data_IF_261127418221
#
_entry.id   IF_261127418221
#
_cell.length_a   1.000
_cell.length_b   1.000
_cell.length_c   1.000
_cell.angle_alpha   90.00
_cell.angle_beta   90.00
_cell.angle_gamma   90.00
#
_symmetry.space_group_name_H-M   'P 1'
#
loop_
_entity.id
_entity.type
_entity.pdbx_description
1 polymer ?
#
# COMPACT_ATOMS: atom_id res chain seq x y z
N UNK A 1 -32.50 28.87 -1.86
CA UNK A 1 -32.99 27.81 -1.80
C UNK A 1 -32.90 27.12 -3.16
N UNK A 2 -32.39 26.13 -2.70
CA UNK A 2 -33.14 24.95 -3.12
C UNK A 2 -33.18 24.08 -5.22
N UNK A 3 -32.75 23.82 -5.33
CA UNK A 3 -33.03 22.02 -4.98
C UNK A 3 -33.57 21.38 -6.61
N UNK A 4 -32.50 20.63 -6.96
CA UNK A 4 -33.33 19.04 -7.36
C UNK A 4 -32.64 18.60 -7.95
N UNK A 5 -31.76 17.25 -7.82
CA UNK A 5 -32.30 15.76 -7.61
C UNK A 5 -32.85 15.26 -9.28
N UNK A 6 -31.92 14.54 -9.94
CA UNK A 6 -32.63 13.37 -10.78
C UNK A 6 -31.02 12.59 -10.92
N UNK A 7 -31.93 11.20 -9.78
CA UNK A 7 -31.42 9.70 -10.09
C UNK A 7 -31.94 9.36 -11.40
N UNK A 8 -30.87 9.30 -12.51
CA UNK A 8 -30.64 8.05 -13.45
C UNK A 8 -29.47 6.82 -13.42
N UNK A 9 -29.82 5.31 -13.44
CA UNK A 9 -29.16 4.73 -13.60
C UNK A 9 -29.19 4.36 -15.38
N UNK A 10 -28.35 4.24 -15.75
CA UNK A 10 -27.71 3.86 -17.08
C UNK A 10 -26.76 3.22 -17.47
N UNK A 11 -26.36 1.95 -16.85
CA UNK A 11 -26.03 1.05 -17.90
C UNK A 11 -24.34 0.94 -17.57
N UNK A 12 -23.97 0.29 -16.62
CA UNK A 12 -22.38 0.01 -16.44
C UNK A 12 -21.96 -1.07 -17.77
N UNK A 13 -21.56 -0.69 -18.51
CA UNK A 13 -20.85 -1.86 -19.61
C UNK A 13 -19.66 -1.54 -19.68
N UNK A 14 -18.53 -2.71 -19.21
CA UNK A 14 -16.94 -2.79 -19.48
C UNK A 14 -16.64 -1.46 -19.23
N UNK A 15 -15.57 -1.08 -17.59
CA UNK A 15 -14.34 -0.90 -17.64
C UNK A 15 -13.33 -1.10 -16.36
N UNK A 16 -12.84 -2.47 -16.54
CA UNK A 16 -12.13 -3.47 -15.65
C UNK A 16 -11.06 -2.28 -15.60
N UNK A 17 -10.82 -1.42 -14.91
CA UNK A 17 -10.21 -0.97 -14.57
C UNK A 17 -10.39 0.42 -13.30
N UNK A 18 -10.67 -0.25 -11.99
CA UNK A 18 -10.53 0.40 -10.67
C UNK A 18 -8.92 -0.83 -10.61
N UNK A 19 -8.06 0.45 -11.42
CA UNK A 19 -6.35 0.15 -10.55
C UNK A 19 -6.67 0.96 -9.40
N UNK A 20 -5.89 0.41 -8.72
CA UNK A 20 -6.33 0.73 -7.23
C UNK A 20 -5.69 2.10 -7.09
N UNK A 21 -6.35 2.92 -6.17
CA UNK A 21 -6.09 4.31 -5.60
C UNK A 21 -5.46 3.63 -3.96
N UNK A 22 -4.40 3.01 -4.08
CA UNK A 22 -3.48 2.73 -3.23
C UNK A 22 -2.15 3.46 -3.76
N UNK A 23 -2.00 4.57 -3.32
CA UNK A 23 -1.44 4.99 -2.29
C UNK A 23 -1.07 6.56 -1.83
N UNK A 24 -2.06 7.59 -2.09
CA UNK A 24 -1.91 8.95 -2.18
C UNK A 24 -2.17 9.60 -0.69
N UNK A 25 -1.49 8.68 -0.01
CA UNK A 25 -1.50 9.03 1.79
C UNK A 25 -0.65 9.09 2.72
N UNK A 26 0.73 8.69 2.18
CA UNK A 26 2.24 8.23 2.70
C UNK A 26 3.54 8.59 2.56
N UNK A 27 4.11 9.77 2.93
CA UNK A 27 5.41 9.70 2.72
C UNK A 27 6.29 8.89 1.95
N UNK A 28 7.07 9.25 0.67
CA UNK A 28 7.88 8.24 0.33
C UNK A 28 8.80 8.47 1.61
N UNK A 29 9.74 7.02 1.30
CA UNK A 29 10.81 6.53 2.29
C UNK A 29 11.77 6.26 1.62
N UNK A 30 13.22 6.59 1.21
CA UNK A 30 14.80 6.63 0.97
C UNK A 30 14.70 5.21 1.06
N UNK A 31 15.65 4.77 0.52
CA UNK A 31 16.25 3.32 0.77
C UNK A 31 17.03 3.31 1.80
N UNK A 32 17.88 4.44 2.31
CA UNK A 32 18.58 4.65 3.50
C UNK A 32 17.87 4.14 4.68
N UNK A 33 16.39 4.21 4.79
CA UNK A 33 15.59 3.76 5.62
C UNK A 33 15.19 2.06 5.36
N UNK A 34 15.64 1.36 4.55
CA UNK A 34 15.17 0.11 4.79
C UNK A 34 15.06 -0.67 5.69
N UNK A 35 16.29 -0.14 6.83
CA UNK A 35 16.20 -1.39 8.21
C UNK A 35 15.01 -1.00 8.82
N UNK A 36 14.48 0.33 9.22
CA UNK A 36 13.29 0.55 9.72
C UNK A 36 12.42 0.09 9.27
N UNK A 37 12.10 -0.15 8.18
CA UNK A 37 11.23 -0.54 6.83
C UNK A 37 10.65 -1.98 7.17
N UNK A 38 12.29 -2.90 6.97
CA UNK A 38 12.19 -4.71 7.47
C UNK A 38 11.82 -4.81 8.55
N UNK A 39 12.28 -3.59 9.50
CA UNK A 39 11.74 -4.12 11.02
C UNK A 39 10.28 -3.89 11.31
N UNK A 40 9.93 -2.93 10.74
CA UNK A 40 8.09 -2.72 10.36
C UNK A 40 8.11 -4.00 10.20
N UNK A 41 7.76 -4.24 9.28
CA UNK A 41 7.58 -5.17 8.40
C UNK A 41 7.34 -6.45 8.74
N UNK A 42 8.61 -6.86 9.58
CA UNK A 42 8.40 -8.11 10.74
C UNK A 42 8.13 -7.71 11.84
N UNK A 43 7.63 -6.70 12.37
CA UNK A 43 6.50 -6.60 13.50
C UNK A 43 5.25 -6.79 13.16
N UNK A 44 4.71 -6.27 12.07
CA UNK A 44 3.28 -6.44 11.47
C UNK A 44 2.99 -7.64 11.24
N UNK A 45 3.92 -8.15 10.38
CA UNK A 45 3.93 -9.77 10.01
C UNK A 45 3.92 -10.83 11.07
N UNK A 46 4.70 -10.88 12.28
CA UNK A 46 5.29 -11.50 13.19
C UNK A 46 5.71 -12.86 12.85
N UNK A 47 5.08 -14.42 13.12
CA UNK A 47 5.41 -15.36 12.89
C UNK A 47 5.49 -15.99 11.38
N UNK A 48 4.79 -14.73 10.55
CA UNK A 48 4.63 -14.87 9.12
C UNK A 48 5.75 -14.08 8.40
N UNK A 49 6.68 -13.51 8.86
CA UNK A 49 7.51 -12.50 8.37
C UNK A 49 8.79 -13.37 7.89
N UNK A 50 8.74 -13.29 6.17
CA UNK A 50 9.95 -13.76 5.59
C UNK A 50 11.32 -13.49 6.59
N UNK A 51 12.80 -13.78 6.52
CA UNK A 51 13.57 -13.56 6.84
C UNK A 51 14.22 -12.00 6.40
N UNK A 52 14.92 -11.31 7.02
CA UNK A 52 15.24 -10.58 7.69
C UNK A 52 16.08 -9.83 6.10
N UNK A 53 16.73 -10.69 5.72
CA UNK A 53 18.03 -10.84 4.11
C UNK A 53 16.42 -10.45 3.51
N UNK A 54 15.67 -11.44 3.27
CA UNK A 54 14.81 -11.43 2.12
C UNK A 54 13.59 -9.79 1.85
N UNK A 55 13.48 -9.71 3.03
CA UNK A 55 12.73 -8.18 3.28
C UNK A 55 13.42 -6.76 3.06
N UNK A 56 14.92 -6.87 3.32
CA UNK A 56 15.75 -6.42 3.20
C UNK A 56 16.07 -6.25 1.50
N UNK A 57 16.10 -7.06 0.60
CA UNK A 57 16.21 -7.68 -0.73
C UNK A 57 15.53 -6.60 -0.94
N UNK A 58 13.92 -7.04 -0.70
CA UNK A 58 12.96 -6.56 -1.41
C UNK A 58 12.33 -5.08 -0.87
N UNK A 59 13.04 -4.77 0.17
CA UNK A 59 12.74 -3.25 0.26
C UNK A 59 13.98 -2.63 -0.50
N UNK A 60 14.99 -2.64 -1.22
CA UNK A 60 16.02 -1.97 -1.84
C UNK A 60 15.29 -1.90 -3.31
N UNK A 61 15.08 -3.12 -3.51
CA UNK A 61 14.67 -3.34 -5.14
C UNK A 61 12.71 -2.29 -5.11
N UNK A 62 12.27 -2.22 -4.26
CA UNK A 62 11.05 -0.91 -4.11
C UNK A 62 11.70 0.30 -4.10
N UNK A 63 10.39 0.81 -4.63
CA UNK A 63 10.79 2.63 -4.99
C UNK A 63 10.34 3.16 -3.58
N UNK A 64 10.45 4.64 -3.74
CA UNK A 64 10.41 5.26 -2.40
C UNK A 64 8.95 5.02 -1.94
N UNK A 65 7.97 5.29 -2.82
CA UNK A 65 6.34 4.95 -2.61
C UNK A 65 5.70 3.71 -1.91
N UNK A 66 6.52 2.25 -2.44
CA UNK A 66 6.38 1.30 -2.14
C UNK A 66 6.78 1.30 -0.25
N UNK A 67 7.98 1.46 0.05
CA UNK A 67 8.22 1.96 0.99
C UNK A 67 7.50 2.34 2.31
N UNK A 68 6.86 3.62 1.80
CA UNK A 68 6.10 4.41 2.64
C UNK A 68 4.62 3.67 2.85
N UNK A 69 4.35 3.04 2.07
CA UNK A 69 2.93 1.91 1.65
C UNK A 69 3.40 1.21 2.97
N UNK A 70 4.28 0.21 3.05
CA UNK A 70 4.97 -0.64 3.83
C UNK A 70 4.94 -0.26 5.27
N UNK A 71 5.84 1.33 5.63
CA UNK A 71 6.00 2.06 6.57
C UNK A 71 4.10 2.80 7.21
N UNK A 72 3.15 2.75 6.39
CA UNK A 72 1.88 3.19 6.74
C UNK A 72 1.19 1.75 7.43
N UNK A 73 1.22 0.64 6.68
CA UNK A 73 1.08 -0.23 6.81
C UNK A 73 0.80 -1.57 8.42
N UNK A 74 0.12 -1.12 9.10
CA UNK A 74 -0.24 -1.60 10.43
C UNK A 74 -0.99 -2.97 10.53
N UNK A 75 -1.18 -3.30 9.47
CA UNK A 75 -1.70 -4.80 9.39
C UNK A 75 -1.05 -5.68 8.81
N UNK A 76 -1.47 -7.25 8.69
CA UNK A 76 -0.65 -8.00 7.72
C UNK A 76 -1.55 -8.18 6.23
N UNK A 77 -2.84 -7.70 6.20
CA UNK A 77 -3.77 -7.20 5.36
C UNK A 77 -3.33 -6.65 4.08
N UNK A 78 -2.97 -5.33 4.90
CA UNK A 78 -2.69 -4.08 4.19
C UNK A 78 -1.24 -4.14 3.78
N UNK A 79 -0.49 -4.67 4.79
CA UNK A 79 1.24 -4.54 4.05
C UNK A 79 0.88 -5.64 2.64
N UNK A 80 0.43 -6.84 2.93
CA UNK A 80 0.28 -7.80 1.21
C UNK A 80 0.01 -6.76 -0.06
N UNK A 81 -0.81 -5.13 0.37
CA UNK A 81 -1.12 -4.50 -0.68
C UNK A 81 -0.21 -3.89 -0.83
N UNK A 82 0.74 -3.46 -0.32
CA UNK A 82 2.64 -2.55 -0.79
C UNK A 82 3.34 -3.68 -2.03
N UNK A 83 3.17 -5.10 -1.63
CA UNK A 83 4.11 -5.91 -2.77
C UNK A 83 3.59 -6.20 -3.60
#
# INVERSE_FOLDING_TARGET
MQLAKTATKILCTSLLSFGLIACSGHDPVPESKCGEVVKHAQKVLGAMAPSAGELMSQCKAADDSARGCVMAATKKGALAQCL
#
